data_IF_418407810877
#
_entry.id   IF_418407810877
#
_cell.length_a   1.000
_cell.length_b   1.000
_cell.length_c   1.000
_cell.angle_alpha   90.00
_cell.angle_beta   90.00
_cell.angle_gamma   90.00
#
_symmetry.space_group_name_H-M   'P 1'
#
loop_
_entity.id
_entity.type
_entity.pdbx_description
1 polymer ?
#
# COMPACT_ATOMS: atom_id res chain seq x y z
N UNK A 1 -76.03 -82.40 -20.41
CA UNK A 1 -75.51 -81.50 -19.20
C UNK A 1 -74.13 -81.60 -18.56
N UNK A 2 -73.77 -82.62 -18.99
CA UNK A 2 -72.08 -82.80 -18.48
C UNK A 2 -70.99 -82.00 -18.86
N UNK A 3 -70.93 -81.56 -19.98
CA UNK A 3 -69.92 -80.62 -20.52
C UNK A 3 -69.94 -78.97 -20.45
N UNK A 4 -71.17 -78.88 -20.28
CA UNK A 4 -71.57 -77.55 -19.45
C UNK A 4 -71.08 -77.01 -18.39
N UNK A 5 -70.71 -78.30 -17.34
CA UNK A 5 -70.39 -77.90 -15.61
C UNK A 5 -69.44 -78.05 -15.94
N UNK A 6 -68.44 -78.72 -16.91
CA UNK A 6 -66.77 -78.84 -16.92
C UNK A 6 -66.35 -77.25 -17.23
N UNK A 7 -66.63 -77.02 -18.16
CA UNK A 7 -66.58 -75.24 -18.52
C UNK A 7 -67.15 -74.14 -17.60
N UNK A 8 -68.18 -73.97 -16.74
CA UNK A 8 -68.38 -73.60 -16.31
C UNK A 8 -67.01 -73.51 -14.66
N UNK A 9 -67.08 -74.70 -13.96
CA UNK A 9 -66.07 -74.73 -13.31
C UNK A 9 -64.51 -74.28 -13.65
N UNK A 10 -64.10 -74.69 -15.26
CA UNK A 10 -62.63 -73.94 -15.35
C UNK A 10 -62.68 -72.24 -15.15
N UNK A 11 -63.88 -71.77 -15.77
CA UNK A 11 -63.92 -70.53 -15.35
C UNK A 11 -64.23 -69.72 -14.53
N UNK A 12 -64.55 -70.62 -13.38
CA UNK A 12 -64.57 -70.29 -11.99
C UNK A 12 -63.18 -70.39 -11.34
N UNK A 13 -62.20 -71.39 -11.95
CA UNK A 13 -61.02 -71.81 -11.54
C UNK A 13 -60.24 -70.68 -12.20
N UNK A 14 -60.06 -70.19 -13.38
CA UNK A 14 -59.50 -68.88 -13.97
C UNK A 14 -59.60 -67.90 -13.38
N UNK A 15 -61.50 -67.43 -12.95
CA UNK A 15 -61.80 -66.01 -12.18
C UNK A 15 -61.15 -66.14 -10.81
N UNK A 16 -61.13 -67.20 -10.11
CA UNK A 16 -60.10 -67.50 -8.65
C UNK A 16 -58.62 -66.99 -8.69
N UNK A 17 -57.71 -67.68 -9.82
CA UNK A 17 -56.68 -67.11 -9.88
C UNK A 17 -56.40 -65.93 -10.07
N UNK A 18 -57.34 -65.47 -11.12
CA UNK A 18 -57.14 -63.80 -11.11
C UNK A 18 -56.64 -63.03 -10.01
N UNK A 19 -58.67 -63.69 -9.75
CA UNK A 19 -58.43 -62.49 -8.10
C UNK A 19 -57.84 -62.81 -7.09
N UNK A 20 -56.89 -63.66 -7.07
CA UNK A 20 -55.82 -64.19 -6.47
C UNK A 20 -54.73 -63.16 -6.85
N UNK A 21 -54.08 -63.42 -8.11
CA UNK A 21 -53.07 -62.41 -8.52
C UNK A 21 -52.96 -61.13 -8.16
N UNK A 22 -54.57 -60.84 -8.74
CA UNK A 22 -54.78 -59.49 -8.79
C UNK A 22 -54.73 -59.09 -7.02
N UNK A 23 -55.12 -59.66 -6.23
CA UNK A 23 -54.98 -59.61 -4.60
C UNK A 23 -53.76 -59.57 -4.52
N UNK A 24 -52.82 -60.28 -4.99
CA UNK A 24 -51.22 -60.25 -4.34
C UNK A 24 -50.18 -59.56 -4.83
N UNK A 25 -51.10 -58.87 -6.36
CA UNK A 25 -50.20 -57.91 -6.91
C UNK A 25 -50.74 -56.48 -6.03
N UNK A 26 -51.68 -55.87 -5.85
CA UNK A 26 -52.28 -54.45 -4.77
C UNK A 26 -51.72 -55.10 -3.78
N UNK A 27 -51.36 -55.88 -3.17
CA UNK A 27 -51.09 -56.14 -1.86
C UNK A 27 -49.04 -55.69 -1.53
N UNK A 28 -48.25 -56.27 -2.97
CA UNK A 28 -46.92 -55.92 -3.20
C UNK A 28 -46.87 -54.27 -3.65
N UNK A 29 -47.61 -53.95 -4.34
CA UNK A 29 -48.01 -52.40 -4.44
C UNK A 29 -48.43 -51.59 -3.51
N UNK A 30 -48.84 -52.26 -2.28
CA UNK A 30 -49.27 -51.24 -1.36
C UNK A 30 -47.98 -51.39 -0.45
N UNK A 31 -47.22 -52.07 -0.28
CA UNK A 31 -46.34 -52.11 0.53
C UNK A 31 -44.88 -51.49 -0.08
N UNK A 32 -45.00 -51.52 -1.83
CA UNK A 32 -44.37 -50.53 -1.67
C UNK A 32 -44.22 -48.97 -1.86
N UNK A 33 -45.40 -48.67 -1.71
CA UNK A 33 -46.17 -47.35 -1.43
C UNK A 33 -45.50 -46.97 0.19
N UNK A 34 -46.07 -48.01 1.39
CA UNK A 34 -45.65 -47.80 2.36
C UNK A 34 -44.04 -47.59 2.48
N UNK A 35 -43.38 -48.44 1.89
CA UNK A 35 -41.75 -48.09 1.68
C UNK A 35 -41.70 -46.32 1.59
N UNK A 36 -41.96 -45.98 0.25
CA UNK A 36 -41.83 -44.97 -0.69
C UNK A 36 -42.61 -43.40 0.55
N UNK A 37 -43.68 -43.59 1.07
CA UNK A 37 -44.41 -43.01 1.65
C UNK A 37 -43.09 -42.60 3.18
N UNK A 38 -42.49 -43.56 4.14
CA UNK A 38 -41.67 -43.56 5.06
C UNK A 38 -40.00 -42.68 4.50
N UNK A 39 -39.84 -43.25 3.11
CA UNK A 39 -38.41 -42.33 2.58
C UNK A 39 -38.90 -40.85 2.37
N UNK A 40 -39.86 -40.57 2.45
CA UNK A 40 -40.51 -39.21 1.69
C UNK A 40 -40.60 -38.14 2.88
N UNK A 41 -41.45 -39.29 4.05
CA UNK A 41 -40.85 -38.36 5.56
C UNK A 41 -40.22 -38.56 5.99
N UNK A 42 -38.83 -39.22 6.18
CA UNK A 42 -37.52 -39.19 6.48
C UNK A 42 -36.95 -37.86 6.10
N UNK A 43 -36.83 -37.75 3.81
CA UNK A 43 -36.61 -36.79 3.61
C UNK A 43 -37.28 -35.39 3.97
N UNK A 44 -38.05 -35.25 4.58
CA UNK A 44 -39.42 -33.89 4.57
C UNK A 44 -38.43 -33.95 6.07
N UNK A 45 -37.46 -34.91 6.94
CA UNK A 45 -37.62 -34.36 8.40
C UNK A 45 -36.06 -33.92 7.56
N UNK A 46 -34.95 -34.48 6.87
CA UNK A 46 -33.76 -34.06 7.24
C UNK A 46 -33.53 -32.61 5.93
N UNK A 47 -34.94 -32.58 5.11
CA UNK A 47 -34.92 -31.06 4.54
C UNK A 47 -34.97 -30.05 5.79
N UNK A 48 -36.15 -30.34 6.88
CA UNK A 48 -36.31 -29.61 7.72
C UNK A 48 -35.27 -29.16 8.74
N UNK A 49 -34.33 -30.36 9.00
CA UNK A 49 -32.70 -30.14 9.80
C UNK A 49 -32.28 -29.42 8.80
N UNK A 50 -32.06 -29.14 8.04
CA UNK A 50 -30.89 -28.64 6.60
C UNK A 50 -31.63 -27.43 7.01
N UNK A 51 -32.62 -27.12 6.97
CA UNK A 51 -33.06 -25.54 6.76
C UNK A 51 -32.70 -24.75 7.62
N UNK A 52 -32.99 -25.49 9.14
CA UNK A 52 -32.61 -25.14 10.54
C UNK A 52 -31.34 -25.14 10.44
N UNK A 53 -30.24 -25.23 9.89
CA UNK A 53 -28.42 -25.09 9.93
C UNK A 53 -28.84 -24.06 9.01
N UNK A 54 -29.38 -24.25 8.16
CA UNK A 54 -28.94 -22.45 6.68
C UNK A 54 -29.37 -21.23 7.73
N UNK A 55 -30.42 -21.54 8.27
CA UNK A 55 -30.59 -20.20 9.23
C UNK A 55 -30.27 -20.04 9.86
N UNK A 56 -29.14 -21.02 10.78
CA UNK A 56 -28.50 -20.28 12.09
C UNK A 56 -27.09 -20.05 11.64
N UNK A 57 -26.78 -20.67 9.99
CA UNK A 57 -25.22 -20.69 9.56
C UNK A 57 -25.79 -19.17 9.27
N UNK A 58 -26.79 -18.28 8.67
CA UNK A 58 -27.21 -17.40 8.32
C UNK A 58 -26.90 -15.87 9.22
N UNK A 59 -27.01 -16.27 10.21
CA UNK A 59 -27.48 -15.92 11.92
C UNK A 59 -25.69 -15.73 12.19
N UNK A 60 -24.80 -17.05 11.87
CA UNK A 60 -23.51 -17.12 12.93
C UNK A 60 -22.80 -15.82 11.59
N UNK A 61 -22.85 -15.59 10.15
CA UNK A 61 -22.25 -15.09 9.17
C UNK A 61 -23.11 -13.43 9.56
N UNK A 62 -24.04 -13.31 10.20
CA UNK A 62 -24.17 -12.10 9.96
C UNK A 62 -23.92 -11.26 11.69
N UNK A 63 -23.29 -12.27 12.19
CA UNK A 63 -22.56 -12.00 13.72
C UNK A 63 -21.44 -11.38 13.58
N UNK A 64 -20.62 -12.50 12.59
CA UNK A 64 -19.20 -12.34 12.58
C UNK A 64 -18.99 -11.38 11.20
N UNK A 65 -19.66 -10.43 10.32
CA UNK A 65 -19.67 -9.40 9.35
C UNK A 65 -20.09 -8.29 10.85
N UNK A 66 -20.75 -8.17 11.40
CA UNK A 66 -20.73 -7.29 12.52
C UNK A 66 -19.51 -7.07 13.32
N UNK A 67 -18.90 -7.78 13.83
CA UNK A 67 -17.68 -8.36 14.44
C UNK A 67 -16.57 -7.96 13.68
N UNK A 68 -16.36 -8.09 12.53
CA UNK A 68 -15.41 -7.87 11.38
C UNK A 68 -15.21 -6.42 11.65
N UNK A 69 -16.43 -5.63 11.18
CA UNK A 69 -17.01 -4.24 11.29
C UNK A 69 -15.94 -3.08 12.64
N UNK A 70 -16.92 -4.02 13.71
CA UNK A 70 -16.25 -3.63 14.94
C UNK A 70 -14.56 -3.04 14.95
N UNK A 71 -14.41 -4.58 14.54
CA UNK A 71 -12.98 -4.81 14.77
C UNK A 71 -12.22 -4.14 13.78
N UNK A 72 -12.61 -3.36 12.39
CA UNK A 72 -12.03 -2.63 11.56
C UNK A 72 -11.81 -1.71 12.10
N UNK A 73 -12.88 -0.73 12.79
CA UNK A 73 -13.37 0.47 14.00
C UNK A 73 -12.34 0.56 14.68
N UNK A 74 -12.08 -0.44 15.34
CA UNK A 74 -10.78 -0.27 16.45
C UNK A 74 -9.65 -0.10 16.03
N UNK A 75 -9.43 -1.43 14.87
CA UNK A 75 -8.11 -0.98 13.87
C UNK A 75 -7.21 0.34 13.63
N UNK A 76 -8.89 1.12 12.97
CA UNK A 76 -8.62 2.20 12.67
C UNK A 76 -8.04 3.15 13.76
N UNK A 77 -8.91 3.05 15.05
CA UNK A 77 -8.86 4.29 15.47
C UNK A 77 -7.60 4.08 16.42
N UNK A 78 -6.68 2.51 16.92
CA UNK A 78 -5.79 2.01 17.14
C UNK A 78 -4.58 2.87 16.66
N UNK A 79 -5.20 2.74 14.86
CA UNK A 79 -3.95 3.12 13.79
C UNK A 79 -3.79 4.74 14.25
N UNK A 80 -4.88 5.14 13.64
CA UNK A 80 -4.70 6.81 14.32
C UNK A 80 -3.88 7.26 15.59
N UNK A 81 -4.28 6.27 16.63
CA UNK A 81 -3.48 6.96 17.91
C UNK A 81 -2.27 6.55 17.47
N UNK A 82 -1.60 4.99 17.29
CA UNK A 82 0.03 5.10 17.16
C UNK A 82 0.24 6.08 15.93
N UNK A 83 -0.29 7.08 15.19
CA UNK A 83 -0.22 7.84 14.20
C UNK A 83 0.39 8.91 15.13
N UNK A 84 -0.36 9.38 15.88
CA UNK A 84 -0.57 9.89 17.03
C UNK A 84 0.61 10.40 17.84
N UNK A 85 0.99 9.21 18.32
CA UNK A 85 2.11 8.94 19.76
C UNK A 85 3.19 9.42 18.95
N UNK A 86 3.61 8.86 17.67
CA UNK A 86 4.71 8.79 17.13
C UNK A 86 5.01 9.93 16.54
N UNK A 87 3.75 10.87 16.35
CA UNK A 87 4.39 12.02 15.93
C UNK A 87 4.90 13.24 17.36
N UNK A 88 4.11 12.60 18.24
CA UNK A 88 4.56 13.39 19.45
C UNK A 88 5.38 12.93 20.07
N UNK A 89 6.20 11.68 19.52
CA UNK A 89 7.79 11.33 20.00
C UNK A 89 8.85 11.55 19.58
N UNK A 90 8.50 11.96 18.28
CA UNK A 90 9.29 12.45 17.53
C UNK A 90 9.82 14.06 17.75
N UNK A 91 7.92 14.62 18.12
CA UNK A 91 8.66 16.30 18.83
C UNK A 91 9.34 16.54 20.05
N UNK A 92 9.14 15.17 21.02
CA UNK A 92 9.34 15.44 22.10
C UNK A 92 10.85 15.26 22.17
N UNK A 93 11.24 14.09 20.79
CA UNK A 93 13.13 13.66 21.78
C UNK A 93 13.91 14.58 19.99
N UNK A 94 13.14 15.08 19.41
CA UNK A 94 13.79 16.15 18.06
C UNK A 94 14.51 17.12 19.10
N UNK A 95 15.74 16.83 18.23
CA UNK A 95 17.01 18.04 18.63
C UNK A 95 16.96 18.86 17.34
N UNK A 96 17.19 18.83 16.56
CA UNK A 96 16.78 19.81 15.33
C UNK A 96 16.21 19.04 14.17
N UNK A 97 15.70 20.02 13.32
CA UNK A 97 15.43 19.78 12.03
C UNK A 97 15.73 20.61 10.39
N UNK A 98 15.77 20.54 9.68
CA UNK A 98 16.00 20.84 8.36
C UNK A 98 14.91 20.75 7.30
N UNK A 99 14.39 21.91 6.70
CA UNK A 99 13.51 21.87 5.78
C UNK A 99 13.87 21.65 4.28
N UNK A 100 13.77 21.03 3.67
CA UNK A 100 13.89 21.49 2.27
C UNK A 100 13.04 21.24 0.90
N UNK A 101 13.37 20.94 -0.09
CA UNK A 101 12.79 20.19 -1.69
C UNK A 101 13.52 19.01 -2.28
N UNK A 102 12.94 18.53 -2.88
CA UNK A 102 13.59 17.50 -3.75
C UNK A 102 12.44 17.54 -4.81
N UNK A 103 12.59 17.26 -5.86
CA UNK A 103 11.99 17.31 -7.39
C UNK A 103 12.35 15.59 -8.27
N UNK A 104 10.81 15.23 -8.10
CA UNK A 104 10.49 13.54 -8.99
C UNK A 104 10.21 14.61 -10.40
N UNK A 105 9.81 12.92 -11.05
CA UNK A 105 9.15 13.50 -12.54
C UNK A 105 8.29 12.01 -12.47
N UNK A 106 6.90 11.95 -12.81
CA UNK A 106 6.10 11.39 -12.91
C UNK A 106 5.91 10.59 -14.33
N UNK A 107 5.10 10.22 -14.44
CA UNK A 107 5.00 9.09 -15.74
C UNK A 107 4.72 9.71 -17.02
N UNK A 108 4.46 11.09 -16.90
CA UNK A 108 3.89 11.93 -18.17
C UNK A 108 5.37 12.56 -18.25
N UNK A 109 6.85 12.19 -17.62
CA UNK A 109 7.57 13.47 -17.85
C UNK A 109 7.46 14.96 -17.13
N UNK A 110 6.72 14.92 -15.98
CA UNK A 110 6.07 16.26 -15.80
C UNK A 110 6.87 15.96 -14.17
N UNK A 111 7.71 17.63 -13.77
CA UNK A 111 8.56 17.60 -12.65
C UNK A 111 7.31 17.63 -11.57
N UNK A 112 7.56 17.48 -10.27
CA UNK A 112 6.91 17.48 -9.05
C UNK A 112 7.77 18.24 -7.89
N UNK A 113 7.85 19.15 -7.55
CA UNK A 113 8.22 19.16 -5.97
C UNK A 113 7.67 18.53 -4.74
N UNK A 114 8.45 17.99 -4.21
CA UNK A 114 8.19 17.36 -2.73
C UNK A 114 9.02 17.71 -1.54
N UNK A 115 8.25 17.81 -0.75
CA UNK A 115 8.55 18.40 0.54
C UNK A 115 9.58 16.98 1.21
N UNK A 116 10.44 17.85 1.44
CA UNK A 116 11.92 16.91 2.05
C UNK A 116 11.92 17.56 3.90
N UNK A 117 11.98 16.49 4.85
CA UNK A 117 12.20 16.72 6.04
C UNK A 117 13.44 15.75 6.74
N UNK A 118 14.41 16.40 7.05
CA UNK A 118 15.45 15.51 7.68
C UNK A 118 15.35 16.11 9.45
N UNK A 119 15.07 15.24 10.21
CA UNK A 119 14.71 15.37 11.98
C UNK A 119 16.31 14.66 11.92
N UNK A 120 16.60 14.80 13.28
CA UNK A 120 17.66 14.39 14.20
C UNK A 120 16.88 14.31 15.93
N UNK A 121 17.32 13.47 15.89
CA UNK A 121 16.48 12.69 17.20
C UNK A 121 17.28 11.89 18.24
N UNK A 122 17.31 11.95 19.97
CA UNK A 122 18.02 11.23 20.60
C UNK A 122 18.03 9.71 20.30
N UNK A 123 18.82 9.38 19.82
CA UNK A 123 18.32 7.30 19.25
C UNK A 123 20.29 6.74 19.55
N UNK A 124 20.18 5.82 19.01
CA UNK A 124 21.62 5.02 19.02
C UNK A 124 22.28 4.78 17.21
N UNK A 125 22.08 6.07 16.59
CA UNK A 125 23.07 6.42 15.33
C UNK A 125 22.32 5.43 14.06
N UNK A 126 20.50 5.63 13.78
CA UNK A 126 20.13 4.81 13.22
C UNK A 126 19.43 5.87 12.08
N UNK A 127 19.17 5.23 11.07
CA UNK A 127 18.86 6.06 9.58
C UNK A 127 17.53 5.76 9.53
N UNK A 128 16.61 6.43 9.34
CA UNK A 128 15.01 5.90 9.07
C UNK A 128 14.47 6.57 7.85
N UNK A 129 13.92 5.78 6.63
CA UNK A 129 13.54 6.55 5.85
C UNK A 129 12.36 6.63 5.25
N UNK A 130 11.66 7.37 5.43
CA UNK A 130 9.85 7.87 5.45
C UNK A 130 9.89 8.05 3.72
N UNK A 131 9.17 7.19 3.01
CA UNK A 131 9.20 7.28 1.49
C UNK A 131 7.64 6.66 1.33
N UNK A 132 6.79 6.72 1.76
CA UNK A 132 5.15 5.95 1.84
C UNK A 132 4.62 5.96 0.78
N UNK A 133 4.97 7.37 0.49
CA UNK A 133 3.66 8.05 -1.02
C UNK A 133 4.32 8.14 -2.24
N UNK A 134 5.76 7.66 -2.37
CA UNK A 134 5.94 7.59 -3.38
C UNK A 134 7.20 6.57 -3.94
N UNK A 135 7.33 6.30 -5.31
CA UNK A 135 8.10 4.94 -5.90
C UNK A 135 9.16 6.07 -6.01
N UNK A 136 10.22 5.02 -5.21
CA UNK A 136 12.10 5.20 -5.23
C UNK A 136 12.51 3.80 -5.65
N UNK A 137 13.57 4.06 -6.54
CA UNK A 137 14.66 3.12 -6.79
C UNK A 137 15.22 2.63 -5.46
N UNK A 138 16.37 1.26 -5.84
CA UNK A 138 16.57 1.01 -4.95
C UNK A 138 18.17 1.93 -4.52
N UNK A 139 18.61 2.71 -5.36
CA UNK A 139 19.90 3.90 -4.92
C UNK A 139 19.42 4.76 -3.63
N UNK A 140 18.00 4.29 -3.67
CA UNK A 140 17.46 5.96 -2.54
C UNK A 140 18.09 5.39 -0.85
N UNK A 141 18.50 4.31 -0.76
CA UNK A 141 18.82 4.02 0.79
C UNK A 141 20.23 3.88 0.72
N UNK A 142 21.18 4.17 -0.24
CA UNK A 142 22.79 4.30 -0.28
C UNK A 142 22.67 6.06 -0.52
N UNK A 143 21.89 6.28 -1.46
CA UNK A 143 22.14 7.83 -1.39
C UNK A 143 22.00 8.48 -0.31
N UNK A 144 20.88 8.58 0.75
CA UNK A 144 20.90 8.82 1.88
C UNK A 144 21.80 8.92 3.04
N UNK A 145 22.36 7.43 3.23
CA UNK A 145 23.22 6.79 3.57
C UNK A 145 24.56 7.79 3.11
N UNK A 146 25.02 8.14 1.96
CA UNK A 146 26.10 8.99 1.47
C UNK A 146 25.68 10.34 2.26
N UNK A 147 24.43 10.60 1.67
CA UNK A 147 24.25 12.00 1.78
C UNK A 147 24.53 12.74 3.37
N UNK A 148 23.94 11.57 4.49
CA UNK A 148 24.38 11.89 5.63
C UNK A 148 25.42 11.80 6.24
N UNK A 149 26.35 11.03 5.72
CA UNK A 149 27.91 10.91 6.08
C UNK A 149 28.79 12.18 5.03
N UNK A 150 28.04 12.76 4.09
CA UNK A 150 29.04 14.14 3.79
C UNK A 150 27.99 15.24 4.91
N UNK A 151 27.03 15.37 5.12
CA UNK A 151 26.79 16.25 5.57
C UNK A 151 27.30 16.32 7.25
N UNK A 152 27.69 15.00 7.96
CA UNK A 152 28.19 14.84 9.21
C UNK A 152 29.75 15.67 8.93
N UNK A 153 30.40 15.11 7.92
CA UNK A 153 31.80 15.52 7.56
C UNK A 153 31.77 16.64 7.51
N UNK A 154 31.07 17.34 6.59
CA UNK A 154 30.88 18.77 6.34
C UNK A 154 30.66 20.03 7.57
N UNK A 155 30.16 19.38 8.06
CA UNK A 155 29.33 19.90 9.48
C UNK A 155 29.90 19.53 10.85
N UNK A 156 30.86 18.63 10.70
CA UNK A 156 31.78 18.38 11.79
C UNK A 156 30.97 17.33 13.38
N UNK A 157 29.87 17.25 12.96
CA UNK A 157 28.41 17.24 13.88
C UNK A 157 28.99 15.66 14.26
N UNK A 158 28.89 15.47 15.61
CA UNK A 158 28.78 14.30 15.95
C UNK A 158 27.50 13.52 16.41
N UNK A 159 27.20 12.24 15.91
CA UNK A 159 26.01 12.01 15.41
C UNK A 159 25.77 10.21 16.04
N UNK A 160 26.29 10.01 16.89
CA UNK A 160 27.07 8.38 17.19
C UNK A 160 25.64 8.36 18.47
N UNK A 161 25.02 8.87 18.93
CA UNK A 161 23.95 9.01 20.22
C UNK A 161 22.93 9.34 19.35
N UNK A 162 22.75 10.01 18.04
CA UNK A 162 21.39 10.37 17.27
C UNK A 162 20.65 9.27 16.16
N UNK A 163 19.35 9.44 16.48
CA UNK A 163 18.60 8.60 15.22
C UNK A 163 17.76 9.96 14.10
N UNK A 164 18.16 9.64 12.92
CA UNK A 164 18.53 10.43 11.55
C UNK A 164 17.05 9.75 10.95
N UNK A 165 15.98 10.86 10.51
CA UNK A 165 14.54 10.28 10.18
C UNK A 165 14.71 11.48 8.71
N UNK A 166 14.79 10.61 7.74
CA UNK A 166 14.73 11.59 6.09
C UNK A 166 13.37 11.13 5.89
N UNK A 167 12.31 12.12 6.17
CA UNK A 167 10.59 11.79 5.58
C UNK A 167 10.38 12.55 3.95
N UNK A 168 10.27 12.04 3.27
CA UNK A 168 9.94 12.61 1.89
C UNK A 168 8.41 12.08 1.74
N UNK A 169 7.85 13.29 1.71
CA UNK A 169 6.19 12.69 1.07
C UNK A 169 5.60 13.67 0.14
N UNK A 170 4.92 12.60 -0.51
CA UNK A 170 4.08 13.62 -1.46
C UNK A 170 2.71 14.12 -0.85
N UNK A 171 2.01 15.55 -1.37
CA UNK A 171 0.82 15.71 -0.91
C UNK A 171 -0.33 15.08 -2.19
N UNK A 172 0.55 14.55 -3.09
CA UNK A 172 -0.07 13.98 -4.36
C UNK A 172 -0.45 12.60 -4.20
N UNK A 173 -0.91 12.10 -3.22
CA UNK A 173 -1.47 10.76 -2.99
C UNK A 173 -1.42 9.68 -3.86
N UNK A 174 -2.59 10.29 -5.68
CA UNK A 174 -3.03 9.59 -6.48
C UNK A 174 -1.82 9.62 -7.56
N UNK A 175 -0.74 10.30 -7.65
CA UNK A 175 0.45 10.11 -8.40
C UNK A 175 1.52 9.28 -8.30
N UNK A 176 1.40 8.54 -9.57
CA UNK A 176 2.93 7.93 -9.00
C UNK A 176 4.21 8.21 -9.35
N UNK A 177 4.37 9.25 -8.09
CA UNK A 177 5.31 10.39 -8.52
C UNK A 177 6.30 9.26 -8.31
N UNK A 178 7.82 9.15 -9.13
CA UNK A 178 9.25 8.48 -9.25
C UNK A 178 10.56 9.39 -9.18
N UNK A 179 11.15 8.92 -7.39
CA UNK A 179 12.21 9.81 -7.48
C UNK A 179 13.38 8.79 -8.05
N UNK A 180 14.18 9.35 -8.64
CA UNK A 180 15.23 8.55 -8.64
C UNK A 180 15.99 8.64 -7.43
N UNK A 181 16.47 7.62 -6.71
CA UNK A 181 17.06 8.01 -5.27
C UNK A 181 17.96 8.40 -5.18
N UNK A 182 19.27 8.22 -6.39
CA UNK A 182 20.16 8.85 -6.50
C UNK A 182 19.84 10.71 -6.99
N UNK A 183 19.38 10.85 -7.38
CA UNK A 183 19.13 12.01 -7.78
C UNK A 183 18.78 13.34 -6.70
N UNK A 184 18.19 12.93 -5.70
CA UNK A 184 17.62 12.87 -4.58
C UNK A 184 19.02 14.16 -3.06
N UNK A 185 20.14 13.04 -3.68
CA UNK A 185 21.11 12.85 -2.93
C UNK A 185 21.50 14.10 -2.73
N UNK A 186 21.33 15.30 -3.21
CA UNK A 186 22.30 16.36 -2.80
C UNK A 186 20.94 17.33 -2.33
N UNK A 187 20.07 17.45 -2.47
CA UNK A 187 18.90 17.74 -1.82
C UNK A 187 19.01 17.66 0.06
N UNK A 188 18.76 16.40 -0.21
CA UNK A 188 19.10 15.24 1.22
C UNK A 188 20.13 15.73 2.07
N UNK A 189 20.84 16.25 1.22
CA UNK A 189 22.22 16.66 2.25
C UNK A 189 22.19 17.89 2.29
N UNK A 190 22.23 18.60 1.48
CA UNK A 190 21.52 20.19 2.23
C UNK A 190 20.49 20.04 3.50
N UNK A 191 19.61 19.85 3.64
CA UNK A 191 18.22 19.33 4.48
C UNK A 191 18.99 19.07 5.96
N UNK A 192 19.95 18.14 5.90
CA UNK A 192 21.24 17.10 6.97
C UNK A 192 21.80 18.14 7.46
N UNK A 193 22.57 18.94 6.38
CA UNK A 193 23.65 20.04 6.78
C UNK A 193 22.64 21.30 8.04
N UNK A 194 21.44 21.37 7.12
CA UNK A 194 20.85 22.62 7.78
C UNK A 194 19.85 22.28 9.01
N UNK A 195 19.66 20.64 9.43
CA UNK A 195 19.48 20.11 10.88
C UNK A 195 20.71 20.63 11.52
N UNK A 196 21.58 19.88 11.34
CA UNK A 196 22.68 19.92 12.07
C UNK A 196 23.26 20.86 12.09
N UNK A 197 23.06 22.19 11.55
CA UNK A 197 24.02 23.75 12.28
C UNK A 197 22.56 24.26 12.41
N UNK A 198 21.43 23.91 12.45
CA UNK A 198 20.57 24.75 13.01
C UNK A 198 19.88 25.68 12.14
N UNK A 199 20.02 25.91 10.84
CA UNK A 199 19.92 26.97 10.06
C UNK A 199 18.70 26.82 8.90
N UNK A 200 17.45 27.58 8.65
CA UNK A 200 16.85 27.19 7.93
C UNK A 200 17.54 27.82 6.09
N UNK A 201 17.43 26.81 5.20
CA UNK A 201 17.77 26.61 3.61
C UNK A 201 16.81 27.83 3.12
N UNK A 202 17.42 28.56 2.52
CA UNK A 202 16.32 29.92 1.26
C UNK A 202 15.65 27.96 0.64
N UNK A 203 14.08 29.14 0.65
CA UNK A 203 13.43 28.37 -0.06
C UNK A 203 12.88 28.40 -1.47
N UNK A 204 13.81 29.74 -1.82
CA UNK A 204 13.75 30.29 -3.45
C UNK A 204 15.20 29.61 -4.14
N UNK A 205 15.59 28.51 -3.31
CA UNK A 205 16.32 28.41 -4.28
C UNK A 205 16.52 26.75 -4.51
N UNK A 206 16.10 25.38 -5.38
CA UNK A 206 16.01 24.53 -5.65
C UNK A 206 17.75 23.86 -5.90
N UNK A 207 17.67 22.27 -5.80
CA UNK A 207 18.69 21.67 -6.21
C UNK A 207 18.12 20.74 -6.84
N UNK A 208 18.20 19.86 -7.82
CA UNK A 208 18.79 18.20 -8.16
C UNK A 208 19.99 17.96 -8.10
N UNK A 209 20.33 16.93 -8.33
CA UNK A 209 21.82 15.86 -8.15
C UNK A 209 22.03 15.17 -7.21
N UNK A 210 22.65 13.82 -7.53
CA UNK A 210 23.42 12.58 -6.70
C UNK A 210 24.25 13.26 -6.22
N UNK A 211 24.68 12.52 -5.26
CA UNK A 211 25.48 13.13 -3.68
C UNK A 211 26.89 12.05 -3.88
N UNK A 212 27.79 12.23 -4.08
CA UNK A 212 29.12 11.20 -3.89
C UNK A 212 29.65 11.26 -2.84
N UNK A 213 30.44 10.25 -2.12
CA UNK A 213 31.41 10.35 -1.20
C UNK A 213 32.83 11.37 -0.92
N UNK A 214 32.59 11.75 -2.37
CA UNK A 214 34.27 12.78 -2.42
C UNK A 214 33.65 14.20 -2.63
N UNK A 215 32.06 14.26 -2.00
CA UNK A 215 31.08 15.21 -1.88
C UNK A 215 31.05 15.85 -3.67
N UNK A 216 31.03 15.54 -4.67
CA UNK A 216 30.99 15.67 -5.65
C UNK A 216 29.13 15.80 -5.78
N UNK A 217 28.70 16.74 -7.21
CA UNK A 217 27.58 16.39 -7.22
C UNK A 217 27.69 15.66 -8.37
N UNK A 218 26.63 14.52 -8.74
CA UNK A 218 26.82 13.63 -10.30
C UNK A 218 25.29 13.95 -10.48
N UNK A 219 25.26 13.56 -12.52
CA UNK A 219 24.37 14.08 -13.09
C UNK A 219 22.95 13.18 -12.77
N UNK A 220 21.71 13.71 -13.16
CA UNK A 220 20.48 13.36 -13.18
C UNK A 220 19.72 13.32 -15.04
N UNK A 221 18.95 12.38 -14.20
CA UNK A 221 17.63 12.39 -15.70
C UNK A 221 16.51 13.38 -15.52
N UNK A 222 16.39 14.03 -16.57
CA UNK A 222 14.70 14.93 -16.58
C UNK A 222 15.18 16.19 -16.03
N UNK A 223 16.41 16.78 -16.26
CA UNK A 223 17.22 18.01 -16.06
C UNK A 223 16.05 19.27 -16.08
N UNK A 224 15.08 19.31 -17.63
CA UNK A 224 14.12 20.04 -17.67
C UNK A 224 13.24 20.11 -17.35
N UNK A 225 12.58 18.98 -17.13
CA UNK A 225 11.06 18.67 -16.49
C UNK A 225 11.41 19.11 -14.67
N UNK A 226 12.43 19.04 -14.09
CA UNK A 226 12.63 19.27 -12.90
C UNK A 226 12.94 20.68 -12.70
N UNK A 227 13.76 21.46 -13.90
CA UNK A 227 13.59 22.75 -13.62
C UNK A 227 12.50 23.29 -13.63
N UNK A 228 11.54 23.29 -14.38
CA UNK A 228 10.22 23.29 -15.11
C UNK A 228 9.57 23.72 -13.37
N UNK A 229 9.55 22.47 -13.03
CA UNK A 229 8.72 22.28 -11.56
C UNK A 229 9.49 23.37 -10.64
N UNK A 230 10.69 23.76 -10.58
CA UNK A 230 11.52 24.40 -9.84
C UNK A 230 11.11 26.41 -9.79
N UNK A 231 11.03 26.37 -11.17
CA UNK A 231 10.25 27.67 -11.51
C UNK A 231 8.37 27.83 -11.27
N UNK A 232 7.58 26.88 -11.74
CA UNK A 232 6.80 26.72 -11.13
C UNK A 232 6.45 26.85 -9.81
N UNK A 233 7.19 26.19 -9.18
CA UNK A 233 6.83 26.44 -7.36
C UNK A 233 8.03 27.54 -6.80
N UNK A 234 8.14 28.59 -7.72
CA UNK A 234 8.17 30.17 -7.41
C UNK A 234 10.01 30.38 -7.06
N UNK A 235 11.18 28.74 -7.46
CA UNK A 235 12.08 29.20 -7.48
C UNK A 235 13.07 30.24 -7.91
N UNK A 236 13.88 31.23 -7.65
CA UNK A 236 14.30 31.97 -8.46
C UNK A 236 15.78 31.73 -9.06
N UNK A 237 16.29 30.25 -7.80
CA UNK A 237 17.97 29.59 -8.30
C UNK A 237 17.63 28.39 -8.51
N UNK A 238 17.80 27.56 -9.44
CA UNK A 238 17.99 25.91 -9.58
C UNK A 238 19.53 25.66 -10.10
N UNK A 239 19.91 24.77 -8.86
CA UNK A 239 21.21 24.40 -8.84
C UNK A 239 21.05 23.22 -9.44
N UNK A 240 22.42 22.87 -10.69
CA UNK A 240 22.45 21.42 -11.24
C UNK A 240 23.49 20.83 -11.41
N UNK A 241 24.05 19.84 -11.78
CA UNK A 241 25.40 18.99 -11.53
C UNK A 241 26.01 19.77 -13.16
N UNK A 242 27.27 19.57 -12.71
CA UNK A 242 27.61 20.16 -14.10
C UNK A 242 27.75 19.44 -15.29
N UNK A 243 27.65 20.08 -16.43
CA UNK A 243 27.05 20.07 -17.51
C UNK A 243 25.73 19.96 -18.13
N UNK A 244 24.84 20.57 -17.03
CA UNK A 244 23.56 20.08 -17.18
C UNK A 244 22.65 21.13 -17.28
N UNK A 245 23.31 22.46 -17.21
CA UNK A 245 22.49 23.79 -17.91
C UNK A 245 22.07 23.48 -18.84
N UNK A 246 22.83 22.99 -19.90
CA UNK A 246 22.13 23.32 -21.25
C UNK A 246 20.95 21.99 -21.67
N UNK A 247 20.95 21.01 -20.74
CA UNK A 247 19.73 20.57 -20.72
C UNK A 247 18.48 20.82 -20.33
N UNK A 248 18.87 21.70 -18.86
CA UNK A 248 17.46 22.76 -18.37
C UNK A 248 16.95 23.32 -19.75
N UNK A 249 18.42 24.18 -20.41
CA UNK A 249 17.38 24.93 -21.53
C UNK A 249 17.06 26.17 -20.57
N UNK A 250 16.39 27.65 -21.36
CA UNK A 250 15.80 28.40 -21.39
C UNK A 250 14.36 28.49 -20.95
N UNK A 251 14.37 28.43 -19.75
CA UNK A 251 12.80 28.20 -19.18
C UNK A 251 12.51 29.56 -18.15
N UNK A 252 13.31 30.38 -18.32
CA UNK A 252 12.68 31.47 -17.59
C UNK A 252 13.04 31.32 -15.91
N UNK A 253 14.37 31.18 -15.54
CA UNK A 253 14.73 30.79 -14.30
C UNK A 253 16.21 30.46 -14.27
N UNK A 254 16.99 31.34 -13.35
CA UNK A 254 18.35 30.91 -12.87
C UNK A 254 18.74 29.90 -12.80
N UNK A 255 19.67 29.22 -13.57
CA UNK A 255 20.07 27.64 -13.52
C UNK A 255 21.79 28.25 -13.54
N UNK A 256 22.64 27.43 -12.37
CA UNK A 256 23.86 27.39 -12.21
C UNK A 256 24.01 25.93 -11.74
N UNK A 257 25.06 25.64 -12.62
CA UNK A 257 25.79 24.44 -12.20
C UNK A 257 26.82 24.38 -11.04
N UNK A 258 26.63 23.25 -10.08
CA UNK A 258 27.41 23.33 -8.71
C UNK A 258 27.84 22.14 -9.17
N UNK A 259 29.47 21.88 -8.52
CA UNK A 259 30.40 20.77 -8.43
C UNK A 259 30.50 20.03 -7.42
N UNK A 260 30.21 20.34 -6.44
CA UNK A 260 30.50 20.24 -5.32
C UNK A 260 29.13 20.67 -4.09
N UNK A 261 28.93 19.99 -2.86
CA UNK A 261 28.02 20.54 -1.97
C UNK A 261 28.31 21.49 -1.11
N UNK A 262 29.65 21.77 -0.94
CA UNK A 262 30.18 22.94 -0.61
C UNK A 262 29.76 24.28 -1.18
N UNK A 263 29.59 24.33 -2.68
CA UNK A 263 29.34 25.03 -3.44
C UNK A 263 27.62 25.12 -3.55
N UNK A 264 27.06 24.10 -3.61
CA UNK A 264 25.33 24.15 -3.38
C UNK A 264 25.10 24.74 -2.20
N UNK A 265 25.72 24.65 -1.19
CA UNK A 265 25.09 25.19 -0.01
C UNK A 265 25.68 26.75 0.53
N UNK A 266 26.81 27.49 -0.39
CA UNK A 266 26.91 28.44 -0.52
C UNK A 266 25.52 29.18 -1.11
N UNK A 267 24.98 28.82 -1.88
CA UNK A 267 23.49 29.56 -2.67
C UNK A 267 22.53 29.02 -1.41
N UNK A 268 22.52 27.92 -0.99
CA UNK A 268 21.13 27.41 -0.10
C UNK A 268 21.26 27.86 1.14
N UNK A 269 22.26 27.89 1.78
CA UNK A 269 21.61 28.40 3.48
C UNK A 269 22.73 29.55 3.51
#
# INVERSE_FOLDING_TARGET
MQETNRTFKVIIIILSILLIGSSAFLFVSLEEIKQKDASIAAMSDELTSQKQKNSQLESNISNLKANLSRTEVLLKNETQTRQKLQADLINLTMVAKGDYWVIGVDENDIGHVIPLEVIIKDGNGKLFLDVATILVDESMQSSAQTAIRVARELTRTDLMNKDIQIIIKSPLQEQKLTISGGSAGGAVTIAAIAAMRGIEPRQDVLMTGTINEDHSIGQIGAARAKGIAARENGAKLFLVPPGQKGEVGDIGIEVMEVRTIEEAVRYAI
#
